data_IF_152615120431
#
_entry.id   IF_152615120431
#
_cell.length_a   1.000
_cell.length_b   1.000
_cell.length_c   1.000
_cell.angle_alpha   90.00
_cell.angle_beta   90.00
_cell.angle_gamma   90.00
#
_symmetry.space_group_name_H-M   'P 1'
#
loop_
_entity.id
_entity.type
_entity.pdbx_description
1 polymer ?
#
# COMPACT_ATOMS: atom_id res chain seq x y z
N UNK A 1 -41.69 -22.81 43.53
CA UNK A 1 -40.83 -21.74 42.27
C UNK A 1 -41.63 -22.09 41.14
N UNK A 2 -41.78 -20.62 40.87
CA UNK A 2 -42.52 -19.64 39.39
C UNK A 2 -42.33 -20.23 38.07
N UNK A 3 -42.81 -20.97 37.32
CA UNK A 3 -42.30 -21.45 36.14
C UNK A 3 -42.72 -20.08 34.87
N UNK A 4 -43.25 -19.10 35.13
CA UNK A 4 -43.04 -17.64 34.48
C UNK A 4 -41.70 -16.75 34.41
N UNK A 5 -40.99 -17.30 35.21
CA UNK A 5 -39.46 -16.40 35.24
C UNK A 5 -38.46 -16.82 33.98
N UNK A 6 -38.95 -18.33 33.46
CA UNK A 6 -37.65 -19.28 32.61
C UNK A 6 -38.09 -18.65 31.05
N UNK A 7 -39.01 -18.31 30.95
CA UNK A 7 -39.56 -17.93 29.66
C UNK A 7 -38.90 -16.28 29.21
N UNK A 8 -39.56 -15.39 30.15
CA UNK A 8 -38.68 -14.01 29.94
C UNK A 8 -37.66 -13.75 30.41
N UNK A 9 -36.79 -14.71 30.87
CA UNK A 9 -35.42 -14.66 30.86
C UNK A 9 -34.58 -15.28 29.43
N UNK A 10 -34.75 -16.36 28.85
CA UNK A 10 -34.63 -16.82 27.90
C UNK A 10 -34.71 -16.11 26.51
N UNK A 11 -35.86 -14.91 26.19
CA UNK A 11 -36.28 -14.23 25.71
C UNK A 11 -35.28 -13.15 25.57
N UNK A 12 -34.73 -12.20 26.76
CA UNK A 12 -33.94 -11.15 27.04
C UNK A 12 -32.36 -12.27 26.63
N UNK A 13 -32.12 -12.80 27.02
CA UNK A 13 -30.78 -13.54 26.59
C UNK A 13 -30.54 -13.35 24.88
N UNK A 14 -31.57 -14.12 23.98
CA UNK A 14 -31.72 -14.13 23.00
C UNK A 14 -31.49 -12.85 21.81
N UNK A 15 -32.41 -11.68 22.45
CA UNK A 15 -32.34 -10.77 22.44
C UNK A 15 -31.00 -9.83 22.43
N UNK A 16 -30.37 -9.82 23.78
CA UNK A 16 -28.74 -9.37 23.83
C UNK A 16 -27.85 -9.81 22.84
N UNK A 17 -28.11 -11.43 22.77
CA UNK A 17 -27.03 -12.07 21.66
C UNK A 17 -27.20 -11.83 20.46
N UNK A 18 -28.82 -11.37 19.85
CA UNK A 18 -28.72 -10.94 18.55
C UNK A 18 -27.89 -9.10 18.35
N UNK A 19 -28.68 -8.75 19.42
CA UNK A 19 -27.90 -7.27 19.51
C UNK A 19 -26.50 -6.68 19.31
N UNK A 20 -25.49 -7.93 19.80
CA UNK A 20 -24.15 -8.12 19.85
C UNK A 20 -23.86 -8.83 18.83
N UNK A 21 -24.24 -9.70 18.06
CA UNK A 21 -23.67 -9.74 16.44
C UNK A 21 -23.85 -8.56 15.49
N UNK A 22 -24.52 -7.60 15.74
CA UNK A 22 -24.95 -6.52 14.51
C UNK A 22 -23.65 -5.87 13.90
N UNK A 23 -22.86 -5.24 14.90
CA UNK A 23 -21.48 -3.96 14.82
C UNK A 23 -20.88 -4.72 13.21
N UNK A 24 -21.13 -5.60 12.78
CA UNK A 24 -19.09 -5.82 12.33
C UNK A 24 -19.73 -5.45 10.69
N UNK A 25 -20.82 -4.70 10.06
CA UNK A 25 -21.08 -4.72 8.23
C UNK A 25 -21.44 -3.24 8.15
N UNK A 26 -20.59 -2.27 8.69
CA UNK A 26 -20.35 -0.93 8.47
C UNK A 26 -18.83 -1.07 8.63
N UNK A 27 -18.15 -1.16 7.82
CA UNK A 27 -16.73 -0.68 6.79
C UNK A 27 -16.72 -0.74 5.51
N UNK A 28 -16.00 0.14 5.22
CA UNK A 28 -15.43 1.41 5.38
C UNK A 28 -16.30 2.14 3.92
N UNK A 29 -15.81 3.54 4.41
CA UNK A 29 -15.46 4.46 3.08
C UNK A 29 -14.62 3.90 2.37
N UNK A 30 -15.09 3.39 0.84
CA UNK A 30 -13.83 3.33 -0.35
C UNK A 30 -12.92 4.64 -0.28
N UNK A 31 -12.19 4.27 0.20
CA UNK A 31 -10.37 5.19 0.51
C UNK A 31 -10.00 4.95 -1.00
N UNK A 32 -10.22 6.37 -1.67
CA UNK A 32 -8.71 6.37 -2.99
C UNK A 32 -8.18 5.40 -2.40
N UNK A 33 -7.47 4.73 -3.28
CA UNK A 33 -6.28 3.84 -3.64
C UNK A 33 -5.07 4.71 -3.98
N UNK A 34 -4.43 5.44 -3.24
CA UNK A 34 -3.10 6.19 -3.87
C UNK A 34 -2.35 5.09 -4.22
N UNK A 35 -2.30 4.60 -5.54
CA UNK A 35 -0.73 3.97 -5.61
C UNK A 35 0.10 4.69 -6.02
N UNK A 36 1.55 4.48 -5.64
CA UNK A 36 3.23 4.63 -6.47
C UNK A 36 3.21 3.86 -6.99
N UNK A 37 3.01 3.81 -8.42
CA UNK A 37 4.06 2.43 -9.13
C UNK A 37 5.44 2.47 -9.19
N UNK A 38 6.45 1.62 -8.18
CA UNK A 38 7.61 1.48 -7.90
C UNK A 38 8.11 0.36 -8.50
N UNK A 39 8.89 0.84 -9.39
CA UNK A 39 10.48 -0.86 -10.25
C UNK A 39 11.27 -0.24 -9.57
N UNK A 40 11.63 -1.92 -9.73
CA UNK A 40 12.98 -2.02 -9.15
C UNK A 40 13.75 -2.50 -10.05
N UNK A 41 15.27 -2.37 -10.16
CA UNK A 41 16.45 -2.59 -10.76
C UNK A 41 17.44 -3.93 -10.21
N UNK A 42 18.18 -4.61 -10.04
CA UNK A 42 19.12 -4.74 -9.66
C UNK A 42 20.63 -4.99 -10.02
N UNK A 43 21.47 -4.29 -9.85
CA UNK A 43 22.79 -4.41 -10.26
C UNK A 43 23.65 -5.18 -9.33
N UNK A 44 24.22 -5.99 -10.12
CA UNK A 44 25.72 -6.56 -9.81
C UNK A 44 26.75 -5.21 -9.17
N UNK A 45 27.56 -5.91 -8.00
CA UNK A 45 28.05 -4.27 -7.36
C UNK A 45 29.48 -5.47 -6.41
N UNK A 46 30.34 -5.07 -6.48
CA UNK A 46 31.82 -5.48 -5.25
C UNK A 46 31.34 -5.30 -4.23
N UNK A 47 31.61 -6.75 -3.58
CA UNK A 47 31.32 -5.97 -2.07
C UNK A 47 33.04 -6.54 -1.68
N UNK A 48 33.27 -5.17 -0.76
CA UNK A 48 34.43 -5.27 -0.03
C UNK A 48 34.13 -4.79 1.48
N UNK A 49 34.61 -6.11 2.55
CA UNK A 49 34.47 -5.69 4.19
C UNK A 49 32.92 -5.56 4.42
N UNK A 50 32.18 -6.66 3.85
CA UNK A 50 30.78 -6.80 3.58
C UNK A 50 30.09 -4.85 3.54
N UNK A 51 30.55 -4.61 2.76
CA UNK A 51 29.92 -2.92 1.84
C UNK A 51 30.09 -3.39 0.28
N UNK A 52 28.60 -2.53 0.08
CA UNK A 52 28.75 -2.82 -1.49
C UNK A 52 29.75 -1.09 -1.88
N UNK A 53 30.44 -1.32 -3.18
CA UNK A 53 31.12 -0.32 -3.45
C UNK A 53 30.08 -0.05 -4.52
N UNK A 54 29.62 1.30 -4.72
CA UNK A 54 28.84 2.16 -5.45
C UNK A 54 29.67 2.82 -6.44
N UNK A 55 30.64 3.76 -5.40
CA UNK A 55 31.82 4.47 -6.00
C UNK A 55 33.23 4.22 -5.85
N UNK A 56 34.04 4.54 -5.95
CA UNK A 56 35.50 5.02 -5.14
C UNK A 56 35.09 5.74 -3.57
N UNK A 57 34.10 6.85 -3.30
CA UNK A 57 33.90 7.19 -2.12
C UNK A 57 32.67 6.91 -1.45
N UNK A 58 31.56 6.26 -2.66
CA UNK A 58 30.40 5.92 -1.89
C UNK A 58 30.42 4.42 -1.66
N UNK A 59 30.61 3.77 -0.69
CA UNK A 59 30.23 2.50 -0.39
C UNK A 59 28.88 2.43 0.90
N UNK A 60 28.07 1.23 0.65
CA UNK A 60 26.74 1.14 1.66
C UNK A 60 27.06 0.15 2.44
N UNK A 61 26.59 -0.17 3.61
CA UNK A 61 26.64 -1.13 4.34
C UNK A 61 25.40 -2.19 4.50
N UNK A 62 25.77 -3.39 4.47
CA UNK A 62 24.62 -4.32 3.91
C UNK A 62 23.63 -3.89 4.61
N UNK A 63 22.29 -3.91 3.61
CA UNK A 63 21.15 -3.41 4.47
C UNK A 63 21.16 -2.05 4.01
N UNK A 64 21.83 -1.24 4.14
CA UNK A 64 21.48 0.40 4.30
C UNK A 64 20.84 0.61 2.74
N UNK A 65 19.93 1.62 2.95
CA UNK A 65 19.30 1.88 2.41
C UNK A 65 19.72 3.74 2.11
N UNK A 66 20.43 4.03 0.79
CA UNK A 66 20.39 5.68 0.64
C UNK A 66 19.53 6.01 -0.69
N UNK A 67 18.30 7.24 0.32
CA UNK A 67 17.88 7.97 -0.85
C UNK A 67 18.65 9.21 -1.01
N UNK A 68 19.47 9.36 -2.65
CA UNK A 68 20.19 10.51 -3.10
C UNK A 68 18.71 11.74 -2.86
N UNK A 69 19.39 12.98 -2.51
CA UNK A 69 18.10 14.21 -2.61
C UNK A 69 17.69 14.83 -3.87
N UNK A 70 19.20 14.31 -4.63
CA UNK A 70 19.11 14.77 -6.10
C UNK A 70 18.26 13.88 -6.94
N UNK A 71 17.89 12.79 -6.81
CA UNK A 71 17.02 11.37 -7.21
C UNK A 71 15.86 10.78 -6.62
N UNK A 72 14.95 10.82 -7.19
CA UNK A 72 13.93 9.99 -6.64
C UNK A 72 13.83 8.71 -6.63
N UNK A 73 14.75 8.21 -6.08
CA UNK A 73 15.38 6.66 -6.18
C UNK A 73 15.66 6.17 -4.26
N UNK A 74 15.36 4.65 -4.38
CA UNK A 74 15.44 4.19 -2.92
C UNK A 74 17.32 3.12 -3.46
N UNK A 75 18.66 3.22 -2.71
CA UNK A 75 19.73 2.73 -3.13
C UNK A 75 19.69 1.94 -1.85
N UNK A 76 19.66 0.37 -2.24
CA UNK A 76 19.46 -0.42 -1.16
C UNK A 76 20.87 -1.34 -1.42
N UNK A 77 21.83 -1.50 -0.49
CA UNK A 77 23.14 -2.84 -0.55
C UNK A 77 22.44 -4.15 -0.06
N UNK A 78 22.45 -5.19 -0.81
CA UNK A 78 22.29 -6.25 -0.75
C UNK A 78 23.70 -7.40 -0.70
N UNK A 79 24.57 -7.43 0.33
CA UNK A 79 25.81 -8.01 -0.03
C UNK A 79 25.83 -9.49 0.06
N UNK A 80 25.38 -10.17 0.64
CA UNK A 80 25.10 -11.18 0.77
C UNK A 80 24.56 -12.11 -0.84
N UNK A 81 23.77 -11.33 -1.76
CA UNK A 81 23.44 -11.45 -3.08
C UNK A 81 24.83 -10.62 -4.34
N UNK A 82 25.46 -9.68 -3.63
CA UNK A 82 26.20 -8.90 -4.52
C UNK A 82 25.77 -8.09 -5.46
N UNK A 83 24.33 -7.45 -4.92
CA UNK A 83 23.75 -6.77 -5.28
C UNK A 83 23.32 -5.51 -4.91
N UNK A 84 23.05 -4.66 -6.01
CA UNK A 84 22.84 -3.39 -5.62
C UNK A 84 21.20 -3.46 -6.07
N UNK A 85 20.35 -2.94 -5.30
CA UNK A 85 18.84 -3.07 -5.77
C UNK A 85 18.79 -1.75 -5.65
N UNK A 86 17.75 -0.59 -6.80
CA UNK A 86 17.34 0.17 -6.81
C UNK A 86 15.93 0.69 -7.43
N UNK A 87 15.07 1.24 -6.29
CA UNK A 87 14.09 1.01 -6.27
C UNK A 87 13.57 2.48 -7.37
N UNK A 88 12.63 2.55 -8.26
CA UNK A 88 12.65 4.40 -8.59
C UNK A 88 11.21 4.44 -8.70
N UNK A 89 10.69 5.82 -9.20
CA UNK A 89 9.18 6.02 -10.12
C UNK A 89 8.86 5.28 -11.16
N UNK A 90 7.90 3.94 -11.17
CA UNK A 90 7.99 3.43 -12.65
C UNK A 90 6.81 4.15 -13.54
N UNK A 91 6.60 3.99 -15.18
CA UNK A 91 5.79 4.73 -15.42
C UNK A 91 4.03 4.28 -15.22
N UNK A 92 3.35 5.67 -15.03
CA UNK A 92 2.15 4.94 -14.55
C UNK A 92 1.20 4.52 -16.05
N UNK A 93 1.66 4.69 -17.53
CA UNK A 93 1.28 4.74 -18.47
C UNK A 93 0.23 3.50 -18.67
N UNK A 94 0.28 2.24 -18.35
CA UNK A 94 -0.27 1.05 -18.42
C UNK A 94 -1.75 1.87 -17.15
N UNK A 95 -1.34 2.08 -16.43
CA UNK A 95 -2.43 2.99 -15.20
C UNK A 95 -3.53 4.10 -15.92
N UNK A 96 -2.75 4.90 -16.22
CA UNK A 96 -3.30 6.08 -16.67
C UNK A 96 -4.70 6.01 -17.79
N UNK A 97 -4.45 4.78 -18.32
CA UNK A 97 -5.63 4.12 -18.88
C UNK A 97 -7.26 3.91 -18.04
N UNK A 98 -6.64 3.83 -16.80
CA UNK A 98 -8.00 3.05 -15.96
C UNK A 98 -8.36 4.40 -14.76
N UNK A 99 -7.22 4.99 -14.09
CA UNK A 99 -6.98 6.19 -13.28
C UNK A 99 -6.43 7.51 -13.96
N UNK A 100 -7.47 8.41 -13.60
CA UNK A 100 -7.24 9.68 -13.67
C UNK A 100 -5.94 9.92 -12.82
N UNK A 101 -5.01 10.90 -13.63
CA UNK A 101 -3.59 10.40 -12.70
C UNK A 101 -4.26 11.87 -11.96
N UNK A 102 -4.46 11.89 -10.88
CA UNK A 102 -4.01 13.59 -10.23
C UNK A 102 -2.85 13.37 -9.82
N UNK A 103 -1.77 14.27 -10.07
CA UNK A 103 -0.04 14.35 -9.34
C UNK A 103 -0.69 14.94 -7.85
N UNK A 104 -0.44 13.89 -6.73
CA UNK A 104 -0.89 14.32 -5.24
C UNK A 104 0.53 14.74 -4.95
N UNK A 105 0.61 16.00 -4.03
CA UNK A 105 1.86 16.29 -3.48
C UNK A 105 3.53 15.18 -3.53
N UNK A 106 3.92 16.00 -4.67
CA UNK A 106 5.33 15.43 -4.10
C UNK A 106 6.61 15.54 -3.17
N UNK A 107 6.64 15.34 -2.38
CA UNK A 107 7.99 15.50 -1.02
C UNK A 107 9.17 14.96 -2.08
N UNK A 108 10.53 15.83 -1.51
CA UNK A 108 11.83 16.11 -1.40
C UNK A 108 12.42 14.23 -1.38
N UNK A 109 11.32 13.42 -0.83
CA UNK A 109 12.49 11.83 -0.19
C UNK A 109 11.29 10.49 -0.94
N UNK A 110 12.27 9.81 -1.71
CA UNK A 110 11.47 8.60 -2.05
C UNK A 110 10.87 7.68 -0.56
N UNK A 111 9.87 7.17 -0.91
CA UNK A 111 9.13 7.04 -2.67
C UNK A 111 7.99 8.39 -2.73
N UNK A 112 7.80 8.74 -1.99
CA UNK A 112 7.14 10.64 -1.46
C UNK A 112 7.71 11.20 -2.99
N UNK A 113 8.40 11.53 -3.47
CA UNK A 113 8.73 12.06 -4.68
C UNK A 113 8.11 11.71 -6.01
N UNK A 114 7.72 10.13 -5.79
CA UNK A 114 7.21 9.76 -7.02
C UNK A 114 5.74 10.38 -7.51
N UNK A 115 5.43 10.19 -8.67
CA UNK A 115 3.83 10.52 -8.95
C UNK A 115 2.97 9.41 -8.84
N UNK A 116 1.95 9.96 -7.78
CA UNK A 116 1.43 9.25 -6.99
C UNK A 116 -0.05 8.77 -8.22
N UNK A 117 -0.98 7.83 -8.22
CA UNK A 117 -2.13 7.61 -8.94
C UNK A 117 -3.46 7.66 -7.58
N UNK A 118 -4.33 8.26 -8.26
CA UNK A 118 -5.43 8.04 -8.01
C UNK A 118 -6.30 7.52 -8.37
N UNK A 119 -6.93 6.08 -8.00
CA UNK A 119 -8.27 5.48 -8.46
C UNK A 119 -9.21 5.81 -8.02
N UNK A 120 -10.26 6.88 -9.28
CA UNK A 120 -11.35 6.52 -8.92
C UNK A 120 -12.40 5.33 -8.52
N UNK A 121 -12.62 4.97 -7.15
CA UNK A 121 -13.65 4.02 -7.29
C UNK A 121 -14.34 4.28 -8.03
N UNK A 122 -14.72 2.69 -9.18
CA UNK A 122 -15.93 2.82 -9.83
C UNK A 122 -17.05 3.05 -8.69
N UNK A 123 -17.27 4.06 -8.75
CA UNK A 123 -19.32 4.84 -8.11
C UNK A 123 -20.26 3.30 -8.62
N UNK A 124 -20.84 2.63 -7.49
CA UNK A 124 -21.77 1.82 -8.52
C UNK A 124 -22.48 1.99 -9.25
N UNK A 125 -22.96 3.36 -9.25
CA UNK A 125 -24.08 4.34 -10.06
C UNK A 125 -23.71 3.73 -11.57
N UNK A 126 -23.69 2.88 -12.24
CA UNK A 126 -24.24 2.65 -13.40
C UNK A 126 -24.79 1.22 -13.76
N UNK A 127 -25.50 0.42 -12.20
CA UNK A 127 -26.21 -0.69 -12.09
C UNK A 127 -27.77 0.09 -12.63
N UNK A 128 -27.88 0.87 -13.56
CA UNK A 128 -29.48 1.36 -13.86
C UNK A 128 -29.77 0.44 -15.31
N UNK A 129 -30.63 -0.09 -15.09
CA UNK A 129 -31.92 -1.12 -16.12
C UNK A 129 -31.32 -1.01 -17.76
N UNK A 130 -30.69 -2.01 -17.72
CA UNK A 130 -31.31 -2.19 -19.55
C UNK A 130 -31.74 -3.91 -19.19
N UNK A 131 -32.82 -3.75 -18.41
CA UNK A 131 -34.33 -5.31 -19.22
C UNK A 131 -35.08 -4.62 -20.38
N UNK A 132 -34.32 -5.45 -21.38
CA UNK A 132 -35.19 -5.45 -22.95
C UNK A 132 -34.94 -7.13 -23.01
#
# INVERSE_FOLDING_TARGET
>A
MKPWLKETTTYYITMVLFLTLLPFCMADGSGDVVARPLGKIEIPVLVKENKCVVSYDTKLADGQTKKPKDLCVGVTCKTAKKKLEIDYCDNPGLLQSWCPISEINRLDEFPWCCPAVKCASPSSSQRTTRLT
#
